data_IF_773181153727
#
_entry.id   IF_773181153727
#
_cell.length_a   1.000
_cell.length_b   1.000
_cell.length_c   1.000
_cell.angle_alpha   90.00
_cell.angle_beta   90.00
_cell.angle_gamma   90.00
#
_symmetry.space_group_name_H-M   'P 1'
#
loop_
_entity.id
_entity.type
_entity.pdbx_description
1 polymer ?
#
# COMPACT_ATOMS: atom_id res chain seq x y z
N UNK A 1 36.54 16.72 -3.87
CA UNK A 1 36.07 15.11 -3.08
C UNK A 1 35.01 14.69 -3.31
N UNK A 2 33.79 16.24 -2.72
CA UNK A 2 32.43 16.12 -2.39
C UNK A 2 31.77 16.12 -3.43
N UNK A 3 32.06 16.89 -4.61
CA UNK A 3 31.37 16.51 -6.01
C UNK A 3 31.57 15.22 -7.21
N UNK A 4 32.70 14.61 -6.48
CA UNK A 4 32.54 13.42 -7.45
C UNK A 4 31.95 11.96 -6.67
N UNK A 5 31.95 12.11 -5.23
CA UNK A 5 30.83 11.17 -4.16
C UNK A 5 29.71 11.58 -4.46
N UNK A 6 28.65 12.62 -4.83
CA UNK A 6 27.63 12.89 -5.60
C UNK A 6 26.87 12.43 -6.72
N UNK A 7 28.02 12.42 -7.80
CA UNK A 7 27.89 12.33 -8.99
C UNK A 7 27.60 10.60 -8.81
N UNK A 8 28.29 9.70 -8.28
CA UNK A 8 28.61 8.44 -7.70
C UNK A 8 27.31 8.15 -7.38
N UNK A 9 26.38 8.41 -6.18
CA UNK A 9 25.47 8.40 -5.60
C UNK A 9 24.62 8.62 -6.67
N UNK A 10 24.13 10.43 -7.54
CA UNK A 10 23.54 9.84 -8.25
C UNK A 10 23.42 8.76 -9.90
N UNK A 11 24.59 8.40 -10.19
CA UNK A 11 24.67 7.43 -10.83
C UNK A 11 24.12 5.89 -10.80
N UNK A 12 24.39 5.77 -9.11
CA UNK A 12 24.05 4.31 -8.64
C UNK A 12 22.14 4.58 -8.19
N UNK A 13 21.85 5.60 -8.14
CA UNK A 13 20.52 6.41 -8.01
C UNK A 13 19.86 5.78 -9.33
N UNK A 14 20.05 5.86 -10.33
CA UNK A 14 19.56 6.16 -11.71
C UNK A 14 20.07 4.31 -12.05
N UNK A 15 20.92 3.88 -11.60
CA UNK A 15 21.22 2.46 -12.11
C UNK A 15 20.20 1.79 -11.73
N UNK A 16 19.85 2.19 -10.10
CA UNK A 16 18.72 1.18 -9.48
C UNK A 16 17.56 1.67 -9.90
N UNK A 17 17.34 2.62 -10.21
CA UNK A 17 15.79 2.84 -11.15
C UNK A 17 15.75 2.34 -12.60
N UNK A 18 16.58 2.05 -12.97
CA UNK A 18 16.41 1.64 -14.55
C UNK A 18 16.94 0.16 -13.82
N UNK A 19 16.94 -0.16 -13.14
CA UNK A 19 17.25 -1.79 -12.87
C UNK A 19 15.56 -2.35 -12.54
N UNK A 20 15.09 -1.53 -11.45
CA UNK A 20 13.60 -1.51 -11.48
C UNK A 20 12.82 -1.34 -12.45
N UNK A 21 13.12 -0.56 -13.29
CA UNK A 21 12.27 -0.74 -14.62
C UNK A 21 12.45 -1.31 -15.59
N UNK A 22 13.41 -2.21 -15.48
CA UNK A 22 13.77 -3.30 -16.85
C UNK A 22 13.52 -4.22 -15.89
N UNK A 23 13.38 -4.57 -14.65
CA UNK A 23 12.52 -6.24 -14.40
C UNK A 23 10.96 -5.89 -14.17
N UNK A 24 10.21 -4.88 -14.20
CA UNK A 24 8.55 -4.73 -14.44
C UNK A 24 8.58 -4.58 -15.99
N UNK A 25 9.82 -4.83 -16.76
CA UNK A 25 9.73 -4.76 -18.10
C UNK A 25 9.49 -6.04 -18.43
N UNK A 26 10.14 -6.79 -17.96
CA UNK A 26 9.91 -8.84 -17.65
C UNK A 26 8.64 -9.52 -17.22
N UNK A 27 8.20 -8.99 -16.39
CA UNK A 27 7.08 -9.43 -15.85
C UNK A 27 6.06 -9.30 -17.13
N UNK A 28 5.95 -7.63 -17.50
CA UNK A 28 5.05 -7.32 -19.01
C UNK A 28 5.86 -8.44 -20.24
N UNK A 29 6.01 -9.85 -19.74
CA UNK A 29 6.97 -10.14 -21.46
C UNK A 29 6.07 -11.25 -21.55
N UNK A 30 4.60 -11.59 -20.48
CA UNK A 30 3.55 -12.82 -20.44
C UNK A 30 2.53 -12.28 -20.65
N UNK A 31 1.67 -12.50 -20.97
CA UNK A 31 -0.29 -12.31 -20.97
C UNK A 31 -0.63 -13.11 -19.69
N UNK A 32 -1.44 -12.29 -19.17
CA UNK A 32 -1.96 -12.91 -17.99
C UNK A 32 -2.66 -14.26 -18.23
N UNK A 33 -3.41 -14.91 -19.14
CA UNK A 33 -3.42 -15.88 -19.11
C UNK A 33 -2.29 -17.09 -18.91
N UNK A 34 -1.37 -16.49 -19.44
CA UNK A 34 0.00 -17.55 -19.51
C UNK A 34 0.58 -16.97 -18.08
N UNK A 35 0.39 -16.50 -17.56
CA UNK A 35 0.64 -16.52 -16.21
C UNK A 35 0.15 -17.32 -15.33
N UNK A 36 -1.60 -17.16 -15.38
CA UNK A 36 -2.65 -17.62 -15.05
C UNK A 36 -1.99 -19.18 -14.91
N UNK A 37 -1.75 -19.71 -16.56
CA UNK A 37 -1.44 -21.60 -16.74
C UNK A 37 -0.56 -21.65 -15.86
N UNK A 38 1.24 -21.06 -16.28
CA UNK A 38 1.81 -21.27 -15.64
C UNK A 38 2.26 -21.28 -14.31
N UNK A 39 1.43 -20.90 -13.15
CA UNK A 39 1.32 -20.79 -11.85
C UNK A 39 0.18 -21.57 -11.72
N UNK A 40 -0.85 -22.01 -12.70
CA UNK A 40 -2.03 -22.89 -12.01
C UNK A 40 -2.73 -22.71 -11.19
N UNK A 41 -3.34 -21.38 -11.33
CA UNK A 41 -4.29 -20.27 -10.44
C UNK A 41 -5.34 -20.30 -10.87
N UNK A 42 -6.17 -21.07 -9.94
CA UNK A 42 -7.54 -20.49 -10.02
C UNK A 42 -8.41 -19.88 -9.74
N UNK A 43 -8.22 -18.90 -11.08
CA UNK A 43 -8.81 -17.34 -10.70
C UNK A 43 -10.39 -17.39 -10.33
N UNK A 44 -11.68 -18.24 -10.69
CA UNK A 44 -12.43 -18.56 -10.30
C UNK A 44 -12.64 -18.09 -8.52
N UNK A 45 -11.78 -19.34 -8.35
CA UNK A 45 -11.98 -19.80 -6.89
C UNK A 45 -11.57 -17.74 -5.84
N UNK A 46 -10.30 -17.90 -6.48
CA UNK A 46 -10.25 -16.49 -6.25
C UNK A 46 -11.05 -15.30 -6.13
N UNK A 47 -11.78 -15.61 -7.31
CA UNK A 47 -13.16 -14.07 -7.28
C UNK A 47 -13.74 -14.47 -6.63
N UNK A 48 -14.21 -16.11 -5.95
CA UNK A 48 -15.35 -16.03 -5.32
C UNK A 48 -14.91 -15.63 -3.90
N UNK A 49 -13.40 -15.76 -3.48
CA UNK A 49 -13.00 -15.65 -2.30
C UNK A 49 -12.97 -14.33 -2.13
N UNK A 50 -12.91 -13.65 -2.48
CA UNK A 50 -12.56 -11.64 -2.71
C UNK A 50 -14.47 -11.75 -2.87
N UNK A 51 -15.29 -11.88 -3.32
CA UNK A 51 -16.56 -11.47 -3.39
C UNK A 51 -17.40 -12.07 -2.06
N UNK A 52 -17.17 -13.35 -1.01
CA UNK A 52 -17.23 -13.44 -0.17
C UNK A 52 -16.86 -12.83 1.18
N UNK A 53 -15.71 -12.47 1.00
CA UNK A 53 -14.86 -11.62 2.08
C UNK A 53 -15.32 -10.01 2.10
N UNK A 54 -15.61 -9.51 1.02
CA UNK A 54 -15.96 -8.42 0.74
C UNK A 54 -17.48 -8.46 1.58
N UNK A 55 -18.28 -9.63 1.80
CA UNK A 55 -19.69 -9.23 2.49
C UNK A 55 -19.38 -9.07 3.96
N UNK A 56 -18.11 -9.14 4.76
CA UNK A 56 -17.48 -9.12 5.56
C UNK A 56 -17.24 -7.31 6.07
N UNK A 57 -17.31 -6.52 5.25
CA UNK A 57 -16.42 -5.39 5.43
C UNK A 57 -18.00 -4.74 5.83
N UNK A 58 -17.22 -3.85 7.34
CA UNK A 58 -18.24 -2.95 7.79
C UNK A 58 -17.42 -1.38 7.43
N UNK A 59 -17.95 -0.66 6.91
CA UNK A 59 -17.71 0.64 6.31
C UNK A 59 -18.47 1.59 7.55
N UNK A 60 -18.47 1.73 8.79
CA UNK A 60 -18.88 2.18 10.09
C UNK A 60 -17.78 2.55 10.65
N UNK A 61 -17.57 3.37 11.56
CA UNK A 61 -16.29 3.88 12.40
C UNK A 61 -16.55 2.78 13.89
N UNK A 62 -15.74 2.32 13.92
CA UNK A 62 -15.26 1.12 15.04
C UNK A 62 -15.14 2.07 16.26
N UNK A 63 -14.43 2.63 16.30
CA UNK A 63 -14.58 3.50 17.53
C UNK A 63 -14.24 5.33 17.45
N UNK A 64 -13.61 6.23 17.81
CA UNK A 64 -13.41 7.66 17.67
C UNK A 64 -12.55 7.59 17.07
N UNK A 65 -12.74 7.83 16.07
CA UNK A 65 -11.17 8.64 15.21
C UNK A 65 -10.14 9.84 15.61
N UNK A 66 -11.15 10.55 15.99
CA UNK A 66 -11.25 11.96 16.74
C UNK A 66 -9.38 11.79 18.10
N UNK A 67 -9.52 10.82 18.49
CA UNK A 67 -8.79 10.53 19.98
C UNK A 67 -7.63 9.37 19.56
N UNK A 68 -7.46 9.09 18.50
CA UNK A 68 -6.64 8.10 17.75
C UNK A 68 -4.85 8.34 18.02
N UNK A 69 -4.35 7.63 18.59
CA UNK A 69 -2.73 8.15 19.41
C UNK A 69 -1.68 7.15 18.85
N UNK A 70 -1.99 6.28 18.33
CA UNK A 70 -1.29 5.16 17.23
C UNK A 70 -1.70 4.89 15.93
N UNK A 71 -1.02 5.34 15.32
CA UNK A 71 -1.25 5.71 13.73
C UNK A 71 -0.30 4.87 12.84
N UNK A 72 -0.85 3.82 12.19
CA UNK A 72 0.18 2.83 11.30
C UNK A 72 -0.02 3.08 9.88
N UNK A 73 1.23 2.80 9.18
CA UNK A 73 1.54 3.13 7.67
C UNK A 73 2.33 1.63 7.00
N UNK A 74 1.62 0.80 6.41
CA UNK A 74 2.89 -0.36 5.44
C UNK A 74 2.57 0.08 4.13
N UNK A 75 3.79 -0.36 3.35
CA UNK A 75 4.13 0.32 2.47
C UNK A 75 5.29 -1.03 1.56
N UNK A 76 4.58 -1.54 0.24
CA UNK A 76 5.81 -2.48 -0.07
C UNK A 76 6.92 -2.37 -1.18
N UNK A 77 7.85 -2.51 -0.91
CA UNK A 77 8.75 -2.34 -2.41
C UNK A 77 9.05 -3.88 -2.89
N UNK A 78 10.03 -3.77 -4.06
CA UNK A 78 9.82 -5.03 -4.92
C UNK A 78 11.02 -4.95 -5.58
N UNK A 79 12.46 -5.77 -5.26
CA UNK A 79 13.54 -6.54 -5.83
C UNK A 79 13.46 -7.54 -6.36
N UNK A 80 13.65 -7.67 -7.78
CA UNK A 80 13.75 -8.91 -8.32
C UNK A 80 12.56 -10.22 -7.97
N UNK A 81 12.79 -10.83 -7.40
CA UNK A 81 11.76 -11.70 -7.42
C UNK A 81 11.24 -11.78 -5.85
N UNK A 82 11.47 -10.65 -4.85
CA UNK A 82 11.66 -10.27 -3.26
C UNK A 82 10.21 -9.50 -3.33
N UNK A 83 9.67 -9.34 -1.67
CA UNK A 83 8.74 -8.35 -1.81
C UNK A 83 9.56 -7.79 -0.25
N UNK A 84 9.59 -6.74 0.02
CA UNK A 84 10.10 -5.78 1.57
C UNK A 84 9.39 -4.80 1.70
N UNK A 85 8.21 -5.50 3.00
CA UNK A 85 7.11 -5.01 3.52
C UNK A 85 7.76 -4.02 4.73
N UNK A 86 7.54 -2.97 5.01
CA UNK A 86 7.81 -1.97 6.29
C UNK A 86 6.68 -1.40 6.69
N UNK A 87 6.18 -1.36 7.63
CA UNK A 87 5.35 -1.04 8.94
C UNK A 87 6.21 0.22 10.02
N UNK A 88 5.19 0.85 9.85
CA UNK A 88 5.92 2.12 10.65
C UNK A 88 4.52 2.83 11.61
N UNK A 89 4.78 2.55 13.15
CA UNK A 89 3.57 3.08 13.80
C UNK A 89 4.45 4.49 14.41
N UNK A 90 3.62 5.66 14.18
CA UNK A 90 3.80 6.90 14.59
C UNK A 90 2.90 7.19 15.68
N UNK A 91 3.24 8.23 16.98
CA UNK A 91 1.81 9.07 17.85
C UNK A 91 1.52 10.48 16.91
N UNK A 92 0.32 11.04 17.58
CA UNK A 92 0.03 12.04 16.88
C UNK A 92 0.44 12.90 16.78
N UNK A 93 2.13 13.37 17.42
CA UNK A 93 2.76 14.53 16.98
C UNK A 93 3.67 13.82 16.26
N UNK A 94 3.35 12.91 15.04
CA UNK A 94 4.34 12.40 14.13
C UNK A 94 5.86 11.80 14.34
N UNK A 95 5.74 11.47 15.50
CA UNK A 95 7.08 11.03 16.27
C UNK A 95 7.15 9.07 15.85
N UNK A 96 8.06 8.62 15.53
CA UNK A 96 8.17 7.23 15.02
C UNK A 96 7.90 6.13 16.66
N UNK A 97 6.94 5.62 16.95
CA UNK A 97 6.91 4.32 17.69
C UNK A 97 7.74 3.42 17.66
N UNK A 98 7.82 2.69 16.47
CA UNK A 98 7.89 1.24 16.33
C UNK A 98 8.03 1.61 14.54
N UNK A 99 9.44 0.93 14.40
CA UNK A 99 8.89 0.50 12.25
C UNK A 99 9.67 -0.99 12.43
N UNK A 100 9.50 -1.61 11.57
CA UNK A 100 9.58 -3.04 11.16
C UNK A 100 10.14 -3.35 9.95
N UNK A 101 10.38 -4.31 9.53
CA UNK A 101 10.11 -4.88 7.96
C UNK A 101 10.42 -6.67 7.95
N UNK A 102 9.71 -6.41 7.05
CA UNK A 102 10.02 -8.39 6.21
C UNK A 102 10.48 -8.23 4.95
N UNK A 103 11.79 -8.92 4.92
CA UNK A 103 11.54 -9.33 3.28
C UNK A 103 11.65 -10.78 3.02
N UNK A 104 11.11 -11.25 2.18
CA UNK A 104 10.75 -12.63 1.42
C UNK A 104 10.31 -12.41 0.23
N UNK A 105 10.55 -13.84 -0.46
CA UNK A 105 10.12 -14.15 -1.43
C UNK A 105 8.54 -14.16 -1.86
N UNK A 106 8.44 -13.64 -3.16
CA UNK A 106 7.34 -13.55 -3.84
C UNK A 106 6.82 -15.11 -4.19
N UNK A 107 5.32 -15.26 -3.41
CA UNK A 107 4.83 -16.64 -3.61
C UNK A 107 3.83 -16.83 -4.85
N UNK A 108 3.36 -15.30 -5.29
CA UNK A 108 2.35 -15.30 -6.25
C UNK A 108 3.19 -14.10 -7.30
N UNK A 109 2.16 -14.47 -8.75
CA UNK A 109 2.90 -13.63 -9.59
C UNK A 109 1.49 -11.88 -9.23
N UNK A 110 2.47 -11.32 -10.37
CA UNK A 110 1.53 -9.82 -10.40
C UNK A 110 0.00 -10.38 -11.19
N UNK A 111 -0.98 -10.27 -11.09
CA UNK A 111 -2.17 -10.46 -11.63
C UNK A 111 -3.27 -9.16 -11.37
N UNK A 112 -3.66 -8.29 -11.97
CA UNK A 112 -4.56 -7.40 -12.00
C UNK A 112 -5.82 -7.79 -11.36
N UNK A 113 -6.55 -6.88 -10.31
CA UNK A 113 -7.15 -7.36 -9.30
C UNK A 113 -7.01 -8.51 -8.21
N UNK A 114 -5.80 -8.96 -8.35
CA UNK A 114 -5.32 -10.43 -7.54
C UNK A 114 -4.14 -9.51 -6.22
N UNK A 115 -3.95 -8.44 -6.47
CA UNK A 115 -2.67 -7.60 -5.51
C UNK A 115 -2.39 -8.37 -4.79
N UNK A 116 -3.39 -8.68 -3.40
CA UNK A 116 -3.54 -8.88 -2.09
C UNK A 116 -2.76 -9.64 -1.73
N UNK A 117 -3.05 -11.14 -2.66
CA UNK A 117 -2.19 -12.23 -2.74
C UNK A 117 -0.78 -12.61 -2.87
N UNK A 118 -0.44 -11.72 -3.71
CA UNK A 118 0.64 -11.03 -3.67
C UNK A 118 1.55 -10.93 -2.49
N UNK A 119 1.03 -9.37 -2.16
CA UNK A 119 1.83 -8.71 -1.14
C UNK A 119 1.28 -9.07 0.24
N UNK A 120 0.07 -9.37 0.82
CA UNK A 120 -0.68 -9.54 2.08
C UNK A 120 0.14 -10.49 2.95
N UNK A 121 0.91 -11.73 2.20
CA UNK A 121 1.46 -12.43 3.02
C UNK A 121 2.87 -11.65 3.46
N UNK A 122 3.46 -10.94 3.35
CA UNK A 122 4.76 -9.74 3.60
C UNK A 122 4.06 -8.73 4.77
N UNK A 123 2.89 -8.14 4.33
CA UNK A 123 2.51 -6.90 5.15
C UNK A 123 2.14 -7.81 6.44
N UNK A 124 0.85 -9.11 6.54
CA UNK A 124 0.86 -9.75 7.81
C UNK A 124 1.60 -9.83 8.53
N UNK A 125 3.13 -10.91 7.75
CA UNK A 125 4.06 -10.82 8.36
C UNK A 125 5.32 -10.05 9.41
N UNK A 126 5.02 -8.62 8.48
CA UNK A 126 5.82 -7.54 9.04
C UNK A 126 4.75 -6.83 9.94
N UNK A 127 3.61 -6.90 10.05
CA UNK A 127 3.06 -6.18 10.84
C UNK A 127 2.91 -7.22 12.30
N UNK A 128 2.75 -8.34 12.33
CA UNK A 128 2.74 -9.25 13.20
C UNK A 128 4.11 -9.25 14.15
N UNK A 129 5.44 -8.41 13.71
CA UNK A 129 6.97 -7.75 14.52
C UNK A 129 6.52 -6.95 15.41
N UNK A 130 4.85 -5.86 15.00
CA UNK A 130 4.80 -4.84 15.72
C UNK A 130 3.89 -5.14 16.80
N UNK A 131 4.95 -4.63 17.77
CA UNK A 131 4.36 -5.07 19.38
C UNK A 131 3.49 -3.71 19.60
N UNK A 132 3.88 -2.17 19.28
CA UNK A 132 3.06 -1.23 19.42
C UNK A 132 1.68 -1.18 18.54
N UNK A 133 0.80 -1.74 18.60
CA UNK A 133 -0.42 -2.07 17.69
C UNK A 133 -0.94 -1.09 17.45
N UNK A 134 -1.26 -0.37 16.04
CA UNK A 134 -1.74 0.66 15.69
C UNK A 134 -3.34 0.69 16.12
N UNK A 135 -3.92 1.68 16.15
CA UNK A 135 -5.64 1.74 16.41
C UNK A 135 -5.98 2.03 14.76
N UNK A 136 -5.10 2.25 13.67
CA UNK A 136 -5.75 2.57 12.55
C UNK A 136 -4.43 2.73 11.32
N UNK A 137 -5.06 1.52 10.27
CA UNK A 137 -3.56 1.63 9.55
C UNK A 137 -3.84 2.37 7.73
N UNK A 138 -2.95 3.54 7.32
CA UNK A 138 -2.22 3.58 6.14
C UNK A 138 -1.96 2.78 5.20
N UNK A 139 -2.78 2.34 4.13
CA UNK A 139 -2.18 1.07 3.22
C UNK A 139 -2.23 1.33 1.90
N UNK A 140 -1.03 1.29 1.37
CA UNK A 140 -0.80 1.86 0.00
C UNK A 140 -1.33 1.09 -0.65
N UNK A 141 -2.85 1.30 -1.38
CA UNK A 141 -3.97 0.64 -2.45
C UNK A 141 -5.46 0.82 -2.08
N UNK A 142 -6.06 0.21 -2.54
CA UNK A 142 -7.49 0.33 -3.12
C UNK A 142 -8.37 -0.35 -1.50
N UNK A 143 -9.14 0.60 -0.98
CA UNK A 143 -10.10 -0.09 0.07
C UNK A 143 -11.15 -0.71 -0.93
N UNK A 144 -12.17 0.01 -0.40
CA UNK A 144 -13.57 -0.48 -1.45
C UNK A 144 -13.68 0.15 -2.29
N UNK A 145 -12.68 1.07 -3.10
CA UNK A 145 -12.66 1.32 -4.38
C UNK A 145 -12.39 0.31 -4.95
N UNK A 146 -12.36 -1.00 -4.99
CA UNK A 146 -11.72 -1.78 -5.75
C UNK A 146 -13.19 -2.70 -6.38
N UNK A 147 -13.23 -3.21 -7.41
CA UNK A 147 -14.31 -3.91 -8.30
C UNK A 147 -14.88 -4.91 -7.06
N UNK A 148 -13.99 -5.82 -6.66
CA UNK A 148 -14.46 -7.28 -5.86
C UNK A 148 -13.80 -6.82 -3.94
N UNK A 149 -12.33 -6.93 -3.91
CA UNK A 149 -11.57 -6.50 -2.43
C UNK A 149 -10.42 -5.65 -2.56
N UNK A 150 -10.41 -4.71 -2.57
CA UNK A 150 -9.25 -4.22 -2.21
C UNK A 150 -7.70 -4.74 -1.41
N UNK A 151 -6.72 -3.93 -1.42
CA UNK A 151 -5.35 -4.84 -1.03
C UNK A 151 -6.02 -4.29 1.21
N UNK A 152 -6.11 -2.53 1.11
CA UNK A 152 -6.51 -2.27 2.40
C UNK A 152 -7.55 -2.70 3.19
N UNK A 153 -8.76 -3.32 2.17
CA UNK A 153 -9.79 -3.98 3.19
C UNK A 153 -9.14 -5.55 3.28
N UNK A 154 -8.56 -6.53 2.55
CA UNK A 154 -8.29 -7.54 2.72
C UNK A 154 -7.37 -7.76 3.42
N UNK A 155 -6.22 -6.93 4.04
CA UNK A 155 -5.57 -6.72 5.33
C UNK A 155 -6.47 -6.52 6.49
N UNK A 156 -7.07 -5.61 6.85
CA UNK A 156 -8.31 -5.24 7.19
C UNK A 156 -8.90 -6.58 7.79
N UNK A 157 -9.26 -7.58 7.15
CA UNK A 157 -10.15 -8.12 7.28
C UNK A 157 -9.19 -9.88 7.83
N UNK A 158 -7.65 -9.63 7.84
CA UNK A 158 -7.08 -10.69 8.15
C UNK A 158 -6.35 -9.66 10.05
N UNK A 159 -6.24 -9.00 9.80
CA UNK A 159 -5.55 -8.36 11.00
C UNK A 159 -6.66 -7.63 12.28
N UNK A 160 -7.66 -7.71 11.77
CA UNK A 160 -8.62 -6.96 12.46
C UNK A 160 -9.13 -5.71 12.57
N UNK A 161 -7.68 -4.67 12.18
CA UNK A 161 -7.46 -3.26 12.84
C UNK A 161 -8.49 -2.30 11.72
N UNK A 162 -9.31 -1.44 12.16
CA UNK A 162 -8.99 -0.14 11.19
C UNK A 162 -8.34 0.20 9.77
N UNK A 163 -8.74 0.15 8.57
CA UNK A 163 -7.39 0.40 7.26
C UNK A 163 -7.97 1.57 6.33
N UNK A 164 -7.40 2.43 5.74
CA UNK A 164 -7.56 3.35 5.09
C UNK A 164 -6.69 3.02 3.84
N UNK A 165 -7.43 2.56 2.45
CA UNK A 165 -6.73 2.53 1.18
C UNK A 165 -6.51 3.83 0.59
N UNK A 166 -4.98 4.29 0.51
CA UNK A 166 -4.98 5.11 -0.76
C UNK A 166 -4.27 4.87 -1.91
N UNK A 167 -4.58 4.98 -2.90
CA UNK A 167 -4.67 4.80 -4.14
C UNK A 167 -3.72 5.97 -4.98
N UNK A 168 -3.38 6.17 -5.95
CA UNK A 168 -2.46 6.57 -6.99
C UNK A 168 -3.41 7.16 -8.29
N UNK A 169 -4.51 6.13 -8.81
CA UNK A 169 -5.13 6.43 -9.51
C UNK A 169 -6.28 5.71 -9.28
N UNK A 170 -7.37 5.81 -10.22
CA UNK A 170 -8.98 4.65 -10.10
C UNK A 170 -8.38 3.57 -11.02
N UNK A 171 -8.53 2.16 -10.16
CA UNK A 171 -8.89 0.74 -10.86
C UNK A 171 -10.48 0.70 -11.06
N UNK A 172 -11.42 1.12 -10.75
CA UNK A 172 -12.81 0.58 -10.89
C UNK A 172 -14.12 1.93 -10.86
N UNK A 173 -14.74 2.02 -11.17
CA UNK A 173 -15.99 2.70 -10.71
C UNK A 173 -15.70 4.27 -12.22
N UNK A 174 -16.78 5.30 -11.83
CA UNK A 174 -16.47 6.77 -12.43
C UNK A 174 -16.33 7.65 -11.90
N UNK A 175 -15.39 8.57 -12.12
CA UNK A 175 -15.10 9.85 -11.44
C UNK A 175 -16.52 10.67 -11.97
N UNK A 176 -16.70 11.27 -10.53
CA UNK A 176 -17.63 12.33 -10.61
C UNK A 176 -17.71 13.66 -9.38
N UNK A 177 -16.98 14.56 -9.83
CA UNK A 177 -16.36 15.99 -9.10
C UNK A 177 -15.40 15.05 -8.53
N UNK A 178 -15.46 14.83 -7.04
CA UNK A 178 -13.84 14.55 -6.56
C UNK A 178 -14.76 13.21 -5.57
N UNK A 179 -15.55 12.81 -5.97
CA UNK A 179 -16.06 11.30 -5.68
C UNK A 179 -15.84 10.50 -6.97
N UNK A 180 -15.31 9.18 -6.19
CA UNK A 180 -15.42 7.52 -7.35
C UNK A 180 -16.48 6.89 -6.97
N UNK A 181 -17.16 6.29 -7.86
CA UNK A 181 -18.39 5.76 -7.62
C UNK A 181 -18.53 4.73 -8.40
N UNK A 182 -18.77 3.70 -7.29
CA UNK A 182 -18.87 2.54 -8.10
C UNK A 182 -20.77 1.94 -7.53
N UNK A 183 -21.46 1.12 -8.71
CA UNK A 183 -22.96 0.75 -8.58
C UNK A 183 -23.59 1.71 -7.27
N UNK A 184 -23.22 3.23 -7.83
CA UNK A 184 -24.31 4.26 -7.57
C UNK A 184 -23.82 4.74 -5.56
N UNK A 185 -22.99 4.02 -5.62
CA UNK A 185 -22.38 4.16 -4.01
C UNK A 185 -21.04 4.96 -4.25
N UNK A 186 -20.67 6.18 -3.44
CA UNK A 186 -19.47 6.93 -3.22
C UNK A 186 -18.25 6.03 -2.44
N UNK A 187 -17.30 5.35 -2.81
CA UNK A 187 -16.22 4.61 -2.55
C UNK A 187 -15.04 5.05 -2.33
N UNK A 188 -15.09 6.05 -2.52
CA UNK A 188 -13.52 6.92 -2.83
C UNK A 188 -13.29 8.68 -2.43
N UNK A 189 -13.01 9.27 -1.90
CA UNK A 189 -12.64 10.62 -2.41
C UNK A 189 -11.22 10.94 -3.15
N UNK A 190 -11.26 12.00 -4.30
CA UNK A 190 -10.02 12.39 -4.71
C UNK A 190 -9.32 13.30 -3.82
N UNK A 191 -8.36 13.37 -3.19
CA UNK A 191 -7.95 14.69 -2.19
C UNK A 191 -6.13 15.08 -3.44
N UNK A 192 -6.04 16.30 -3.22
CA UNK A 192 -5.28 17.42 -3.73
C UNK A 192 -4.36 17.83 -2.53
N UNK A 193 -3.66 17.00 -2.03
CA UNK A 193 -2.89 16.77 -0.98
C UNK A 193 -1.03 17.89 -0.90
N UNK A 194 -0.82 18.02 -1.93
CA UNK A 194 -0.07 18.56 -2.59
C UNK A 194 -0.02 19.38 -3.80
N UNK A 195 0.07 20.80 -3.89
CA UNK A 195 0.22 21.34 -5.14
C UNK A 195 1.42 20.70 -5.94
N UNK A 196 0.48 20.66 -7.83
CA UNK A 196 1.39 20.54 -8.59
C UNK A 196 1.38 19.11 -8.72
N UNK A 197 1.36 18.49 -8.12
CA UNK A 197 1.27 16.60 -8.05
C UNK A 197 -0.01 16.28 -8.33
N UNK A 198 -0.24 14.99 -8.60
CA UNK A 198 -1.29 14.31 -8.55
C UNK A 198 -2.04 13.72 -7.49
N UNK A 199 -3.12 14.58 -7.63
CA UNK A 199 -3.85 13.93 -6.20
C UNK A 199 -4.37 12.27 -5.81
N UNK A 200 -4.57 12.14 -4.48
CA UNK A 200 -4.59 10.57 -4.31
C UNK A 200 -5.98 10.32 -4.37
N UNK A 201 -6.12 9.07 -3.94
CA UNK A 201 -7.29 8.48 -4.01
C UNK A 201 -8.33 7.93 -2.44
N UNK A 202 -8.57 8.07 -1.56
CA UNK A 202 -9.19 7.73 -0.16
C UNK A 202 -9.95 7.01 -0.49
N UNK A 203 -10.12 5.36 0.57
CA UNK A 203 -11.40 4.71 0.15
C UNK A 203 -10.81 3.82 2.07
N UNK A 204 -12.50 3.77 2.40
CA UNK A 204 -12.12 3.23 3.56
C UNK A 204 -11.86 1.46 3.17
N UNK A 205 -10.75 1.27 4.51
CA UNK A 205 -10.63 -0.50 3.81
C UNK A 205 -11.74 -1.06 4.58
N UNK A 206 -12.11 -1.23 5.67
CA UNK A 206 -12.80 -1.46 6.76
C UNK A 206 -12.56 -0.85 8.19
N UNK A 207 -13.70 -0.82 8.61
CA UNK A 207 -14.08 -0.61 10.42
C UNK A 207 -13.89 1.07 10.58
N UNK A 208 -14.17 1.41 9.31
CA UNK A 208 -14.01 3.02 9.39
C UNK A 208 -15.14 3.66 7.98
N UNK A 209 -15.80 4.91 8.44
CA UNK A 209 -16.06 5.62 7.08
C UNK A 209 -15.41 6.41 6.24
N UNK A 210 -15.78 6.77 5.15
CA UNK A 210 -15.35 7.50 4.38
C UNK A 210 -15.23 8.46 4.56
N UNK A 211 -15.65 9.34 5.50
CA UNK A 211 -15.90 10.54 6.28
C UNK A 211 -14.42 10.66 6.88
N UNK A 212 -14.38 10.08 8.42
CA UNK A 212 -13.14 9.54 8.70
C UNK A 212 -12.06 9.07 8.14
N UNK A 213 -11.90 8.48 6.89
CA UNK A 213 -10.65 8.16 6.20
C UNK A 213 -10.24 9.43 5.81
N UNK A 214 -11.32 10.80 5.33
CA UNK A 214 -10.70 11.04 4.75
C UNK A 214 -10.67 12.12 5.41
N UNK A 215 -10.97 12.45 6.47
CA UNK A 215 -10.50 13.87 7.52
C UNK A 215 -8.80 13.42 8.36
N UNK A 216 -8.47 11.57 8.68
CA UNK A 216 -7.65 11.35 9.08
C UNK A 216 -6.58 11.51 8.13
N UNK A 217 -6.34 11.41 6.92
CA UNK A 217 -5.70 11.53 5.97
C UNK A 217 -5.27 12.95 5.61
N UNK A 218 -6.06 13.88 5.40
CA UNK A 218 -5.78 15.10 5.56
C UNK A 218 -5.20 15.55 7.14
N UNK A 219 -5.77 15.10 7.65
CA UNK A 219 -4.59 15.55 9.48
C UNK A 219 -3.59 14.65 9.35
N UNK A 220 -2.71 13.81 8.46
CA UNK A 220 -1.92 12.85 9.02
C UNK A 220 -1.13 13.33 7.22
N UNK A 221 -1.54 14.07 6.25
CA UNK A 221 -0.90 14.82 5.11
C UNK A 221 0.16 15.77 5.87
N UNK A 222 1.53 16.47 5.44
CA UNK A 222 2.39 17.06 6.29
C UNK A 222 2.71 17.35 4.74
N UNK A 223 3.40 19.28 4.40
CA UNK A 223 4.14 19.60 3.65
C UNK A 223 5.62 19.20 3.75
N UNK A 224 5.98 18.88 2.96
CA UNK A 224 6.26 19.07 1.14
C UNK A 224 5.30 17.81 1.07
N UNK A 225 4.74 16.55 1.72
CA UNK A 225 4.82 15.00 1.42
C UNK A 225 3.08 15.12 0.42
N UNK A 226 2.79 14.18 -0.18
CA UNK A 226 1.92 14.20 -1.02
C UNK A 226 1.24 13.16 -0.64
N UNK A 227 1.82 11.70 0.45
CA UNK A 227 0.95 10.95 0.91
C UNK A 227 1.28 11.43 2.69
N UNK A 228 -0.22 10.95 3.39
CA UNK A 228 0.04 10.74 4.78
C UNK A 228 1.48 10.02 5.32
N UNK A 229 2.06 10.58 6.39
CA UNK A 229 3.20 10.60 6.82
C UNK A 229 3.13 9.13 7.18
N UNK A 230 2.70 8.23 7.82
CA UNK A 230 2.63 6.88 8.03
C UNK A 230 3.47 6.16 6.68
N UNK A 231 3.02 6.71 5.75
CA UNK A 231 2.96 5.94 4.57
C UNK A 231 4.11 6.45 3.90
N UNK A 232 4.06 7.74 3.70
CA UNK A 232 5.62 7.86 3.22
C UNK A 232 6.69 7.67 4.29
N UNK A 233 6.73 7.36 5.46
CA UNK A 233 7.93 7.14 6.26
C UNK A 233 8.04 5.58 6.10
N UNK A 234 6.72 4.42 5.87
CA UNK A 234 7.03 3.23 5.80
C UNK A 234 7.62 2.92 4.52
N UNK A 235 7.25 3.68 3.41
CA UNK A 235 7.83 3.89 1.74
C UNK A 235 9.64 3.99 1.64
N UNK A 236 9.85 5.63 2.51
CA UNK A 236 11.66 5.70 2.72
C UNK A 236 11.80 4.87 3.40
N UNK A 237 11.81 3.86 4.42
CA UNK A 237 11.87 2.70 5.37
C UNK A 237 12.42 1.81 4.63
N UNK A 238 11.23 1.26 3.61
CA UNK A 238 11.11 0.01 2.86
C UNK A 238 12.48 0.57 1.85
N UNK A 239 12.66 1.38 1.14
CA UNK A 239 13.70 1.69 0.06
C UNK A 239 15.06 1.64 0.83
N UNK A 240 15.35 1.96 1.86
CA UNK A 240 16.53 2.22 2.67
C UNK A 240 16.98 0.53 3.12
N UNK A 241 16.18 -0.04 3.84
CA UNK A 241 16.26 -1.50 3.94
C UNK A 241 16.61 -2.37 2.49
N UNK A 242 15.84 -2.07 1.20
CA UNK A 242 16.32 -2.65 -0.21
C UNK A 242 17.51 -2.13 -0.11
N UNK A 243 17.73 -1.33 -0.10
CA UNK A 243 19.20 -0.61 -0.37
C UNK A 243 20.53 -1.38 0.36
N UNK A 244 19.95 -1.53 1.76
CA UNK A 244 21.19 -2.17 2.98
C UNK A 244 21.12 -3.53 2.35
N UNK A 245 20.39 -4.48 2.07
CA UNK A 245 20.34 -5.51 2.02
C UNK A 245 20.69 -6.24 0.53
N UNK A 246 20.63 -5.42 -0.60
CA UNK A 246 20.84 -5.81 -1.83
C UNK A 246 22.54 -4.91 -2.28
N UNK A 247 22.91 -4.05 -1.25
CA UNK A 247 24.10 -3.65 -1.48
C UNK A 247 25.29 -4.28 -1.02
N UNK A 248 24.73 -4.79 -0.36
CA UNK A 248 25.50 -6.28 0.38
C UNK A 248 25.58 -7.46 -0.12
N UNK A 249 24.89 -7.98 -1.53
CA UNK A 249 24.76 -9.15 -2.09
C UNK A 249 25.27 -8.34 -3.81
N UNK A 250 26.41 -7.74 -3.68
CA UNK A 250 26.78 -7.30 -5.00
C UNK A 250 27.42 -7.96 -5.84
N UNK A 251 26.02 -8.35 -6.62
CA UNK A 251 26.38 -8.93 -8.05
C UNK A 251 25.10 -9.38 -8.48
#
# INVERSE_FOLDING_TARGET
>A
MKSKIMQIETFLILLSFNCIMIEQKEEKKYSVEEVIKKYNIDIKKLEKEQKTLAKQLSIKDSTDFSKVEKIGGISNVFFKNNIISACVVLNSDFEIIEQKYFSGKLSFPYIPGFRAYRELPAMTSCFNEIEEKPEIMFIQGHGISHFRLGLASHFSLVTGIPTIGIADSILSGELKDDSVIINKKVVAKVLQTKTGSKPIYVSPGNLISLNSACELTKKFVREPHKLPEPLHISHKYAKEVMKELYARTGN
#
